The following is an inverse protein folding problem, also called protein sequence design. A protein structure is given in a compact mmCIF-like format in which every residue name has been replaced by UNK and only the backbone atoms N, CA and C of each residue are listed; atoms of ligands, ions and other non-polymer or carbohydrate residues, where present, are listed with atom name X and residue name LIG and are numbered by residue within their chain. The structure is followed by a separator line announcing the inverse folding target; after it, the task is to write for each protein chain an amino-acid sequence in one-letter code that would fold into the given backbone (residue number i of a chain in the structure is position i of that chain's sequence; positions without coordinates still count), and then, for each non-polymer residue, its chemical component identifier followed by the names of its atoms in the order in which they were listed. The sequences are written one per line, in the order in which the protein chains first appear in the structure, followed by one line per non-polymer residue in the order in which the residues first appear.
data_IF_527075020532
#
_entry.id   IF_527075020532
#
_cell.length_a   1.000
_cell.length_b   1.000
_cell.length_c   1.000
_cell.angle_alpha   90.00
_cell.angle_beta   90.00
_cell.angle_gamma   90.00
#
_symmetry.space_group_name_H-M   'P 1'
#
loop_
_entity.id
_entity.type
_entity.pdbx_description
1 polymer ?
#
# COMPACT_ATOMS: atom_id res chain seq x y z
N UNK A 1 9.28 38.93 0.07
CA UNK A 1 10.06 37.71 -0.55
C UNK A 1 8.83 37.41 -2.01
N UNK A 2 9.29 37.01 -2.82
CA UNK A 2 8.56 37.24 -4.30
C UNK A 2 7.26 35.81 -4.47
N UNK A 3 7.54 35.05 -3.65
CA UNK A 3 6.66 34.07 -3.19
C UNK A 3 6.41 33.75 -1.85
N UNK A 4 4.78 33.18 -1.37
CA UNK A 4 4.85 32.65 -0.61
C UNK A 4 4.58 31.25 0.02
N UNK A 5 4.96 29.98 0.05
CA UNK A 5 4.79 28.88 -0.04
C UNK A 5 4.10 28.33 1.32
N UNK A 6 4.77 29.00 2.04
CA UNK A 6 4.38 28.61 3.80
C UNK A 6 4.34 29.74 4.69
N UNK A 7 3.20 29.82 5.77
CA UNK A 7 3.41 30.56 7.03
C UNK A 7 3.59 29.64 8.31
N UNK A 8 4.57 30.69 9.03
CA UNK A 8 4.95 29.91 10.74
C UNK A 8 4.15 30.79 11.66
N UNK A 9 3.37 30.36 12.46
CA UNK A 9 2.65 30.90 13.57
C UNK A 9 3.52 30.54 14.44
N UNK A 10 4.37 31.30 15.38
CA UNK A 10 5.02 31.18 16.58
C UNK A 10 4.63 31.53 17.72
N UNK A 11 3.56 30.50 18.65
CA UNK A 11 2.97 31.28 20.36
C UNK A 11 4.25 31.60 21.02
N UNK A 12 4.60 32.59 21.52
CA UNK A 12 5.40 32.87 22.48
C UNK A 12 5.23 33.51 24.08
N UNK A 13 5.80 32.95 24.65
CA UNK A 13 5.85 32.88 26.39
C UNK A 13 6.33 34.05 26.33
N UNK A 14 5.21 34.97 27.56
CA UNK A 14 5.20 36.53 27.97
C UNK A 14 5.17 36.74 29.44
N UNK A 15 5.90 37.28 30.56
CA UNK A 15 5.71 37.55 31.93
C UNK A 15 4.56 38.19 32.18
N UNK A 16 3.94 38.66 30.64
CA UNK A 16 2.73 39.42 31.19
C UNK A 16 1.50 38.30 30.94
N UNK A 17 1.59 37.65 30.71
CA UNK A 17 0.42 36.48 30.49
C UNK A 17 0.63 35.35 31.66
N UNK A 18 -0.88 34.96 31.50
CA UNK A 18 -1.29 33.64 32.67
C UNK A 18 0.16 32.67 32.50
N UNK A 19 0.43 32.29 33.81
CA UNK A 19 1.59 31.27 34.36
C UNK A 19 2.71 31.76 33.13
N UNK A 20 2.91 32.93 32.80
CA UNK A 20 4.08 33.12 31.40
C UNK A 20 3.99 32.21 30.45
N UNK A 21 3.07 31.96 29.71
CA UNK A 21 2.58 30.98 28.58
C UNK A 21 2.74 31.97 27.73
N UNK A 22 2.22 30.77 26.90
CA UNK A 22 1.64 31.74 25.07
C UNK A 22 0.41 32.37 25.19
N UNK A 23 -1.11 31.84 25.86
CA UNK A 23 -2.04 31.91 25.70
C UNK A 23 -2.63 33.10 27.46
N UNK A 24 -3.92 33.31 27.07
CA UNK A 24 -4.62 34.05 27.71
C UNK A 24 -5.59 33.21 28.60
N UNK A 25 -5.31 32.53 28.74
CA UNK A 25 -6.49 31.21 30.20
C UNK A 25 -5.41 31.18 30.70
N UNK A 26 -6.91 31.23 31.82
CA UNK A 26 -5.80 31.31 33.67
C UNK A 26 -4.60 30.44 33.16
N UNK A 27 -4.81 29.21 32.56
CA UNK A 27 -3.47 28.06 33.10
C UNK A 27 -2.18 28.44 31.74
N UNK A 28 -2.41 29.26 30.83
CA UNK A 28 -1.81 29.77 30.10
C UNK A 28 -2.22 28.85 28.32
N UNK A 29 -3.46 28.12 28.35
CA UNK A 29 -3.60 27.96 26.74
C UNK A 29 -4.27 28.45 26.34
N UNK A 30 -4.64 28.39 25.21
CA UNK A 30 -5.62 29.18 24.26
C UNK A 30 -5.88 27.73 23.22
N UNK A 31 -7.00 28.40 22.40
CA UNK A 31 -7.50 27.79 21.58
C UNK A 31 -7.49 28.67 20.10
N UNK A 32 -6.84 28.03 19.31
CA UNK A 32 -7.17 28.70 17.85
C UNK A 32 -8.24 27.83 16.76
N UNK A 33 -9.38 28.61 16.81
CA UNK A 33 -10.30 27.46 15.58
C UNK A 33 -9.91 27.58 14.55
N UNK A 34 -10.13 28.82 13.88
CA UNK A 34 -9.75 29.33 12.61
C UNK A 34 -8.46 29.63 12.19
N UNK A 35 -8.28 29.64 10.86
CA UNK A 35 -6.55 30.14 10.30
C UNK A 35 -7.47 30.24 8.99
N UNK A 36 -8.06 31.76 8.24
CA UNK A 36 -8.09 32.20 7.22
C UNK A 36 -7.14 33.03 6.77
N UNK A 37 -6.53 32.59 5.13
CA UNK A 37 -5.40 33.27 4.34
C UNK A 37 -6.01 34.16 3.07
N UNK A 38 -5.83 35.50 2.92
CA UNK A 38 -6.28 36.05 1.76
C UNK A 38 -5.54 37.16 1.11
N UNK A 39 -5.39 36.89 -0.55
CA UNK A 39 -4.67 38.13 -0.92
C UNK A 39 -5.67 38.60 -1.81
N UNK A 40 -5.80 39.73 -1.83
CA UNK A 40 -6.37 40.88 -3.03
C UNK A 40 -8.26 40.48 -2.31
N UNK A 41 -8.41 40.33 -1.82
CA UNK A 41 -9.52 39.56 -0.92
C UNK A 41 -9.91 38.64 -0.72
N UNK A 42 -9.21 37.89 -1.83
CA UNK A 42 -9.12 36.24 -1.95
C UNK A 42 -8.50 35.17 -1.23
N UNK A 43 -9.35 34.36 -0.78
CA UNK A 43 -9.19 33.21 -0.43
C UNK A 43 -8.80 32.43 -1.04
N UNK A 44 -6.86 31.80 0.04
CA UNK A 44 -5.67 31.39 -0.33
C UNK A 44 -6.19 29.82 0.51
N UNK A 45 -5.88 28.75 -0.43
CA UNK A 45 -6.26 27.43 0.41
C UNK A 45 -4.92 27.05 0.89
N UNK A 46 -5.13 26.78 2.08
CA UNK A 46 -4.12 26.14 3.07
C UNK A 46 -3.97 24.11 2.50
N UNK A 47 -3.00 23.92 2.26
CA UNK A 47 -3.11 22.30 1.88
C UNK A 47 -2.77 21.26 2.98
N UNK A 48 -1.77 21.93 3.85
CA UNK A 48 -1.27 21.14 5.25
C UNK A 48 -1.15 21.82 5.78
N UNK A 49 -1.24 21.43 6.88
CA UNK A 49 -0.94 21.94 8.51
C UNK A 49 -0.39 20.93 9.34
N UNK A 50 0.60 21.21 10.57
CA UNK A 50 1.23 20.59 10.93
C UNK A 50 1.57 21.70 12.56
N UNK A 51 1.60 21.41 14.09
CA UNK A 51 2.43 21.87 14.88
C UNK A 51 3.44 20.99 15.42
N UNK A 52 4.39 21.46 16.46
CA UNK A 52 5.76 21.24 16.80
C UNK A 52 4.44 20.14 18.39
N UNK A 53 3.43 20.68 18.83
CA UNK A 53 2.72 20.17 20.19
C UNK A 53 0.77 20.45 19.45
N UNK A 54 0.32 19.34 20.07
CA UNK A 54 -1.15 19.12 19.74
C UNK A 54 -1.97 18.89 21.37
N UNK A 55 -2.74 19.65 21.67
CA UNK A 55 -3.39 19.04 22.74
C UNK A 55 -4.10 17.49 22.43
N UNK A 56 -4.70 16.86 23.35
CA UNK A 56 -5.45 15.45 22.73
C UNK A 56 -6.35 16.21 22.65
N UNK A 57 -7.49 16.11 21.71
CA UNK A 57 -9.03 16.48 21.17
C UNK A 57 -8.70 17.41 20.42
N UNK A 58 -7.84 18.75 20.27
CA UNK A 58 -7.46 19.74 19.69
C UNK A 58 -6.18 20.01 18.43
N UNK A 59 -6.53 19.19 17.80
CA UNK A 59 -5.34 19.11 16.80
C UNK A 59 -5.31 20.14 15.98
N UNK A 60 -4.51 20.24 15.34
CA UNK A 60 -3.71 21.89 14.20
C UNK A 60 -4.75 21.82 12.97
N UNK A 61 -5.04 20.39 12.33
CA UNK A 61 -6.14 20.44 11.39
C UNK A 61 -7.10 20.62 11.50
N UNK A 62 -8.10 21.04 12.50
CA UNK A 62 -9.29 21.11 12.70
C UNK A 62 -9.19 22.84 12.57
N UNK A 63 -7.96 23.48 12.48
CA UNK A 63 -7.99 25.20 11.84
C UNK A 63 -8.78 25.37 10.70
N UNK A 64 -8.67 24.29 10.22
CA UNK A 64 -9.35 24.13 8.69
C UNK A 64 -10.62 23.93 8.01
N UNK A 65 -11.38 23.62 9.42
CA UNK A 65 -13.02 23.17 9.38
C UNK A 65 -14.09 24.20 8.90
N UNK A 66 -13.48 25.27 9.90
CA UNK A 66 -14.31 26.75 9.79
C UNK A 66 -15.64 26.19 10.85
N UNK A 67 -16.04 25.03 11.71
CA UNK A 67 -16.70 25.47 12.41
C UNK A 67 -16.76 26.12 13.50
N UNK A 68 -15.84 26.60 14.10
CA UNK A 68 -15.65 27.58 15.31
C UNK A 68 -16.08 27.11 16.50
N UNK A 69 -15.78 25.48 16.88
CA UNK A 69 -16.09 24.86 18.01
C UNK A 69 -14.93 24.01 18.06
N UNK A 70 -13.78 23.51 17.11
CA UNK A 70 -12.76 22.58 16.96
C UNK A 70 -11.45 23.61 17.13
N UNK A 71 -10.43 23.19 17.09
CA UNK A 71 -9.09 23.74 16.69
C UNK A 71 -7.78 23.35 17.61
N UNK A 72 -7.00 24.17 17.09
CA UNK A 72 -5.39 23.87 17.89
C UNK A 72 -5.40 24.47 19.20
N UNK A 73 -4.57 23.34 20.15
CA UNK A 73 -4.73 24.16 21.47
C UNK A 73 -3.40 23.26 21.85
N UNK A 74 -2.79 23.87 22.99
CA UNK A 74 -1.78 23.63 23.58
C UNK A 74 -1.44 23.01 24.79
N UNK A 75 -2.55 22.59 25.71
CA UNK A 75 -2.84 21.96 26.93
C UNK A 75 -1.61 20.71 27.16
N UNK A 76 -1.31 20.41 27.97
CA UNK A 76 -0.54 18.76 27.74
C UNK A 76 -0.85 18.12 28.90
N UNK A 77 -1.63 16.96 28.34
CA UNK A 77 -2.16 15.70 29.11
C UNK A 77 -1.64 15.26 30.18
N UNK A 78 -2.20 14.53 31.23
CA UNK A 78 -1.34 14.25 32.46
C UNK A 78 -0.04 13.28 31.63
N UNK A 79 -0.07 12.59 30.92
CA UNK A 79 1.15 11.84 30.23
C UNK A 79 1.65 12.46 28.91
N UNK A 80 2.03 13.79 28.75
CA UNK A 80 2.50 14.28 27.60
C UNK A 80 4.50 14.63 28.22
N UNK A 81 4.57 14.56 27.05
CA UNK A 81 6.24 14.91 27.17
C UNK A 81 6.55 16.52 27.45
N UNK A 82 5.56 17.09 26.67
CA UNK A 82 5.47 18.32 26.02
C UNK A 82 5.65 18.92 27.27
N UNK A 83 6.14 20.67 27.22
CA UNK A 83 6.14 21.16 28.38
C UNK A 83 5.20 22.35 28.08
N UNK A 84 3.82 22.25 29.42
CA UNK A 84 3.28 23.08 29.49
C UNK A 84 4.11 24.74 29.51
N UNK A 85 3.18 25.47 29.00
CA UNK A 85 3.94 27.30 29.13
C UNK A 85 4.90 27.13 28.56
N UNK A 86 5.23 26.47 27.09
CA UNK A 86 6.51 26.82 26.79
C UNK A 86 6.22 27.33 25.06
N UNK A 87 7.02 28.11 24.60
CA UNK A 87 6.33 28.47 22.90
C UNK A 87 6.20 27.08 22.08
N UNK A 88 5.35 27.20 21.17
CA UNK A 88 4.73 26.66 20.42
C UNK A 88 4.40 27.27 19.35
N UNK A 89 5.07 26.08 17.73
CA UNK A 89 4.91 26.95 16.68
C UNK A 89 3.96 25.78 15.99
N UNK A 90 3.24 26.15 14.72
CA UNK A 90 2.45 25.97 13.48
C UNK A 90 2.94 26.56 12.29
N UNK A 91 2.23 25.40 11.45
CA UNK A 91 2.74 25.53 10.09
C UNK A 91 1.85 25.50 9.40
N UNK A 92 1.82 26.51 8.06
CA UNK A 92 0.40 26.14 7.26
C UNK A 92 1.31 26.52 5.68
N UNK A 93 1.18 25.28 4.63
CA UNK A 93 1.73 25.13 3.54
C UNK A 93 0.19 25.22 2.69
N UNK A 94 0.69 26.41 1.94
CA UNK A 94 -0.43 26.74 0.77
C UNK A 94 -0.41 25.50 -0.41
N UNK A 95 -1.79 25.34 -0.90
CA UNK A 95 -1.86 24.65 -2.00
C UNK A 95 -1.20 24.75 -2.83
N UNK A 96 -1.31 26.53 -3.23
CA UNK A 96 -0.16 27.11 -4.43
C UNK A 96 0.78 28.11 -3.87
N UNK A 97 1.95 28.57 -3.96
CA UNK A 97 2.92 30.09 -3.67
C UNK A 97 1.63 31.08 -3.98
N UNK A 98 1.69 31.63 -2.44
CA UNK A 98 0.71 33.16 -3.04
C UNK A 98 2.15 34.39 -3.97
N UNK A 99 1.92 34.38 -4.93
CA UNK A 99 2.81 35.79 -5.79
C UNK A 99 2.94 36.93 -6.03
N UNK A 100 3.32 37.51 -6.26
CA UNK A 100 2.91 39.10 -6.23
C UNK A 100 2.88 40.19 -5.19
N UNK A 101 2.95 41.34 -5.31
CA UNK A 101 2.98 42.19 -4.15
C UNK A 101 1.91 42.67 -3.25
N UNK A 102 0.62 42.08 -3.57
CA UNK A 102 -0.47 42.07 -3.09
C UNK A 102 -0.47 41.71 -1.28
N UNK A 103 -0.97 42.41 -0.96
CA UNK A 103 -1.03 42.19 0.63
C UNK A 103 -1.75 40.94 1.04
N UNK A 104 -0.97 40.11 2.00
CA UNK A 104 -1.73 38.82 2.42
C UNK A 104 -2.40 39.20 3.97
N UNK A 105 -3.72 39.03 3.98
CA UNK A 105 -4.24 39.28 4.97
C UNK A 105 -4.51 37.47 5.94
N UNK A 106 -3.74 37.73 7.38
CA UNK A 106 -4.12 36.07 8.03
C UNK A 106 -4.79 36.95 9.17
N UNK A 107 -6.20 35.69 9.37
CA UNK A 107 -6.84 35.85 9.96
C UNK A 107 -6.81 34.89 11.19
N UNK A 108 -6.71 35.16 12.41
CA UNK A 108 -6.70 33.98 13.40
C UNK A 108 -8.02 33.84 14.40
N UNK A 109 -8.58 33.37 14.40
CA UNK A 109 -10.30 32.89 14.61
C UNK A 109 -10.35 32.58 16.02
N UNK A 110 -10.89 32.53 17.35
CA UNK A 110 -10.60 32.13 18.52
C UNK A 110 -12.44 32.20 19.20
N UNK A 111 -12.80 31.30 18.42
CA UNK A 111 -14.74 30.85 18.69
C UNK A 111 -15.19 30.47 19.74
N UNK A 112 -14.61 29.18 20.47
CA UNK A 112 -14.76 28.32 21.81
C UNK A 112 -14.74 29.25 22.52
N UNK A 113 -14.05 29.95 23.06
CA UNK A 113 -14.14 31.13 24.61
C UNK A 113 -13.48 32.05 24.85
N UNK A 114 -14.21 33.44 25.15
CA UNK A 114 -14.00 34.53 25.13
C UNK A 114 -12.23 34.71 25.91
N UNK A 115 -11.65 33.67 26.51
CA UNK A 115 -10.48 33.76 27.41
C UNK A 115 -9.38 32.51 26.44
N UNK A 116 -9.29 32.01 25.65
CA UNK A 116 -8.53 30.87 25.00
C UNK A 116 -8.27 31.59 24.29
N UNK A 117 -7.43 32.89 23.86
CA UNK A 117 -6.41 33.76 23.04
C UNK A 117 -5.45 33.23 22.86
N UNK A 118 -4.55 33.27 22.10
CA UNK A 118 -3.29 33.27 21.45
C UNK A 118 -2.90 35.21 22.53
N UNK A 119 -1.81 34.59 23.73
CA UNK A 119 -1.54 36.05 23.81
C UNK A 119 -0.30 36.93 23.21
N UNK A 120 0.81 36.14 22.92
CA UNK A 120 1.84 36.52 22.36
C UNK A 120 1.87 35.75 21.27
N UNK A 121 2.40 36.27 19.65
CA UNK A 121 2.95 35.52 18.51
C UNK A 121 4.10 35.99 17.74
N UNK A 122 4.34 35.35 17.08
CA UNK A 122 5.56 35.71 15.66
C UNK A 122 4.63 35.43 14.59
N UNK A 123 4.52 35.62 13.55
CA UNK A 123 4.37 35.54 12.04
C UNK A 123 5.66 34.90 11.42
N UNK A 124 6.23 34.47 10.23
CA UNK A 124 7.28 34.12 9.52
C UNK A 124 6.49 33.44 8.22
N UNK A 125 6.94 33.74 7.35
CA UNK A 125 7.14 33.69 5.71
C UNK A 125 8.11 32.72 4.81
N UNK A 126 7.81 32.15 4.41
CA UNK A 126 8.53 31.07 3.81
C UNK A 126 8.16 30.92 2.21
N UNK A 127 9.55 31.37 1.54
CA UNK A 127 8.87 31.30 -0.11
C UNK A 127 9.49 29.82 -0.53
N UNK A 128 9.53 28.78 0.42
CA UNK A 128 9.53 27.32 0.24
C UNK A 128 8.74 26.56 0.94
N UNK A 129 8.26 25.30 0.89
CA UNK A 129 7.63 24.21 2.08
C UNK A 129 8.83 23.92 2.84
N UNK A 130 8.78 24.43 4.09
CA UNK A 130 9.74 23.56 4.60
C UNK A 130 9.74 22.38 4.81
N UNK A 131 10.69 21.71 5.53
CA UNK A 131 10.53 20.14 5.55
C UNK A 131 9.39 19.98 6.68
N UNK A 132 8.71 18.67 6.79
CA UNK A 132 7.86 18.40 8.16
C UNK A 132 9.04 18.19 8.82
N UNK A 133 8.67 19.16 10.43
CA UNK A 133 9.27 18.85 11.41
C UNK A 133 9.81 17.50 11.75
N UNK A 134 11.01 17.04 11.77
CA UNK A 134 11.48 16.11 12.45
C UNK A 134 11.65 15.81 13.45
N UNK A 135 9.94 15.46 13.96
CA UNK A 135 10.10 15.11 15.14
C UNK A 135 10.18 13.20 15.38
N UNK A 136 9.00 13.04 16.30
CA UNK A 136 8.22 11.43 16.57
C UNK A 136 8.45 10.60 14.69
N UNK A 137 8.24 11.82 13.67
CA UNK A 137 7.98 10.80 12.14
C UNK A 137 9.73 10.49 12.13
N UNK A 138 11.14 11.10 12.48
CA UNK A 138 11.95 9.97 12.20
C UNK A 138 11.95 9.00 12.64
N UNK A 139 11.91 9.09 14.27
CA UNK A 139 11.93 7.60 14.58
C UNK A 139 10.52 6.85 14.39
N UNK A 140 9.53 7.14 13.59
CA UNK A 140 8.36 6.62 12.99
C UNK A 140 9.37 5.59 11.72
N UNK A 141 10.02 6.29 11.21
CA UNK A 141 10.83 6.35 10.08
C UNK A 141 11.82 5.43 10.22
N UNK A 142 12.15 5.82 10.92
CA UNK A 142 13.47 4.94 11.71
C UNK A 142 12.72 3.50 12.25
N UNK A 143 11.73 3.39 12.66
CA UNK A 143 10.93 2.56 13.18
C UNK A 143 10.33 1.17 11.92
N UNK A 144 10.30 1.84 11.04
CA UNK A 144 9.35 1.90 9.40
C UNK A 144 10.88 0.83 8.74
N UNK A 145 12.26 1.52 8.56
CA UNK A 145 13.31 1.19 8.34
C UNK A 145 13.72 -0.19 8.72
N UNK A 146 13.52 0.08 9.73
CA UNK A 146 14.10 -1.22 10.87
C UNK A 146 13.35 -2.85 10.71
N UNK A 147 14.05 -3.34 10.35
CA UNK A 147 13.07 -4.68 10.09
C UNK A 147 12.86 -5.36 11.02
N UNK A 148 11.51 -6.21 10.71
CA UNK A 148 10.31 -6.51 11.65
C UNK A 148 10.89 -6.98 12.81
N UNK A 149 11.62 -8.50 12.74
CA UNK A 149 12.14 -9.12 14.29
C UNK A 149 13.29 -8.40 14.74
N UNK A 150 14.00 -6.90 14.23
CA UNK A 150 14.69 -6.07 14.68
C UNK A 150 14.09 -5.29 15.59
N UNK A 151 12.71 -4.91 15.72
CA UNK A 151 11.98 -3.67 15.91
C UNK A 151 12.07 -3.90 17.54
N UNK A 152 12.14 -2.65 18.17
CA UNK A 152 12.33 -2.74 19.87
C UNK A 152 11.02 -2.77 20.12
N UNK A 153 10.33 -2.90 21.25
CA UNK A 153 9.10 -2.33 21.91
C UNK A 153 8.59 -0.79 21.94
N UNK A 154 9.74 -0.23 22.07
CA UNK A 154 9.31 1.41 21.72
C UNK A 154 8.85 1.72 20.49
N UNK A 155 9.76 0.94 19.52
CA UNK A 155 9.57 1.10 17.79
C UNK A 155 8.28 0.83 17.63
N UNK A 156 7.51 -0.33 18.33
CA UNK A 156 6.24 -1.03 17.58
C UNK A 156 5.38 -0.17 18.26
N UNK A 157 5.45 0.51 19.75
CA UNK A 157 4.69 1.41 20.18
C UNK A 157 4.25 2.51 19.67
N UNK A 158 5.41 3.03 18.71
CA UNK A 158 5.12 4.44 17.89
C UNK A 158 5.09 4.07 17.01
N UNK A 159 5.07 2.78 15.72
CA UNK A 159 4.38 2.19 14.72
C UNK A 159 2.47 2.04 15.19
N UNK A 160 2.73 1.69 16.12
CA UNK A 160 1.36 1.31 16.19
C UNK A 160 0.31 2.65 16.39
N UNK A 161 0.79 3.29 17.42
CA UNK A 161 0.32 5.05 17.84
C UNK A 161 0.41 5.73 16.74
N UNK A 162 1.35 5.62 15.84
CA UNK A 162 0.92 6.54 14.42
C UNK A 162 -0.20 5.58 13.43
N UNK A 163 -0.07 4.38 13.58
CA UNK A 163 -1.48 3.71 12.81
C UNK A 163 -2.57 4.18 13.20
N UNK A 164 -2.71 3.84 14.59
CA UNK A 164 -4.03 4.58 15.29
C UNK A 164 -4.43 5.90 14.96
N UNK A 165 -3.47 6.68 14.76
CA UNK A 165 -3.77 8.17 14.58
C UNK A 165 -4.28 8.02 13.37
N UNK A 166 -4.11 7.57 12.30
CA UNK A 166 -3.92 8.05 10.89
C UNK A 166 -5.01 6.60 10.65
N UNK A 167 -5.51 5.80 11.32
CA UNK A 167 -6.67 5.13 11.19
C UNK A 167 -7.54 4.54 12.25
N UNK A 168 -8.31 5.77 12.95
CA UNK A 168 -8.83 5.69 14.34
C UNK A 168 -10.18 4.37 14.24
N UNK A 169 -10.50 3.90 13.30
CA UNK A 169 -11.23 2.44 12.97
C UNK A 169 -10.12 1.54 13.70
N UNK A 170 -9.02 1.63 13.44
CA UNK A 170 -8.37 0.27 13.88
C UNK A 170 -7.85 1.08 15.38
N UNK A 171 -8.47 1.52 16.47
CA UNK A 171 -8.29 1.44 17.66
C UNK A 171 -8.77 0.05 17.92
N UNK A 172 -8.09 -1.34 18.64
CA UNK A 172 -8.61 -2.50 19.10
C UNK A 172 -10.15 -1.87 20.12
N UNK A 173 -11.31 -2.10 19.63
CA UNK A 173 -12.93 -1.86 19.79
C UNK A 173 -12.44 -2.96 21.20
N UNK A 174 -12.79 -2.50 21.96
CA UNK A 174 -12.83 -3.33 23.80
C UNK A 174 -13.38 -4.74 23.76
N UNK A 175 -12.88 -5.44 24.37
CA UNK A 175 -12.94 -6.94 23.51
C UNK A 175 -14.21 -7.25 24.12
N UNK A 176 -15.31 -6.63 23.69
CA UNK A 176 -16.92 -7.57 23.70
C UNK A 176 -17.34 -7.15 22.24
N UNK A 177 -17.00 -8.26 21.61
CA UNK A 177 -17.61 -8.73 20.20
C UNK A 177 -18.96 -8.32 20.36
N UNK A 178 -18.75 -7.49 18.97
CA UNK A 178 -20.10 -6.68 19.18
C UNK A 178 -20.68 -7.88 17.66
N UNK A 179 -21.75 -8.61 18.26
CA UNK A 179 -22.31 -9.75 17.61
C UNK A 179 -22.19 -9.54 15.72
N UNK A 180 -22.84 -8.39 15.69
CA UNK A 180 -23.11 -7.68 14.05
C UNK A 180 -21.49 -7.51 13.35
N UNK A 181 -20.47 -7.28 13.91
CA UNK A 181 -19.55 -7.21 13.01
C UNK A 181 -18.98 -8.66 12.51
N UNK A 182 -18.86 -8.87 11.10
CA UNK A 182 -18.83 -9.43 10.19
C UNK A 182 -17.03 -9.85 10.58
N UNK A 183 -16.80 -10.98 11.05
CA UNK A 183 -15.68 -11.61 11.02
C UNK A 183 -15.27 -12.02 9.88
N UNK A 184 -14.21 -11.32 8.93
CA UNK A 184 -13.67 -11.99 7.70
C UNK A 184 -13.20 -13.61 8.41
N UNK A 185 -13.53 -14.54 7.52
CA UNK A 185 -12.86 -16.56 7.96
C UNK A 185 -10.90 -16.44 7.46
N UNK A 186 -10.41 -16.26 8.16
CA UNK A 186 -9.18 -16.21 8.07
C UNK A 186 -8.52 -17.85 7.78
N UNK A 187 -7.42 -17.85 7.30
CA UNK A 187 -7.19 -19.50 7.32
C UNK A 187 -5.83 -19.09 8.41
N UNK A 188 -5.97 -20.19 9.72
CA UNK A 188 -5.04 -20.48 10.59
C UNK A 188 -4.19 -21.74 10.71
N UNK A 189 -2.83 -22.20 10.82
CA UNK A 189 -2.42 -23.19 10.66
C UNK A 189 -2.80 -23.82 12.49
N UNK A 190 -3.51 -25.75 11.75
CA UNK A 190 -3.34 -26.16 13.47
C UNK A 190 -2.17 -26.50 14.02
N UNK A 191 -2.39 -25.95 15.21
CA UNK A 191 -1.00 -26.78 16.24
C UNK A 191 -0.47 -28.01 16.27
N UNK A 192 -1.81 -29.09 15.87
CA UNK A 192 -1.38 -30.15 15.75
C UNK A 192 -1.68 -30.30 14.16
N UNK A 193 -1.46 -31.03 13.04
CA UNK A 193 -1.87 -31.43 11.83
C UNK A 193 -2.81 -32.55 11.37
N UNK A 194 -3.65 -32.55 10.54
CA UNK A 194 -4.67 -33.47 10.76
C UNK A 194 -4.58 -34.46 10.19
N UNK A 195 -4.33 -35.99 10.62
CA UNK A 195 -4.07 -36.81 9.96
C UNK A 195 -4.78 -37.02 8.07
N UNK A 196 -3.59 -37.67 7.23
CA UNK A 196 -4.34 -37.42 6.30
C UNK A 196 -4.10 -38.75 5.57
N UNK A 197 -4.97 -39.40 4.52
CA UNK A 197 -4.84 -40.80 4.21
C UNK A 197 -4.73 -40.82 2.99
N UNK A 198 -4.62 -41.70 2.25
CA UNK A 198 -5.11 -41.72 0.80
C UNK A 198 -6.81 -42.55 0.92
N UNK A 199 -7.38 -41.81 -0.39
CA UNK A 199 -8.92 -42.05 -0.10
C UNK A 199 -9.40 -43.59 -1.02
N UNK A 200 -10.11 -44.36 -0.60
CA UNK A 200 -10.12 -45.48 -1.85
C UNK A 200 -11.27 -45.04 -2.49
N UNK A 201 -10.55 -44.92 -4.19
CA UNK A 201 -11.64 -44.20 -5.00
C UNK A 201 -12.47 -42.69 -4.83
N UNK A 202 -11.45 -42.30 -4.04
CA UNK A 202 -11.93 -41.28 -3.59
C UNK A 202 -13.15 -40.52 -2.61
N UNK A 203 -13.10 -41.32 -1.91
CA UNK A 203 -14.45 -41.55 -1.04
C UNK A 203 -13.63 -41.25 0.58
N UNK A 204 -14.34 -40.11 0.97
CA UNK A 204 -14.27 -39.34 2.56
C UNK A 204 -14.31 -40.36 3.44
N UNK A 205 -15.35 -41.06 3.13
CA UNK A 205 -15.37 -41.65 4.03
C UNK A 205 -14.98 -42.86 4.16
N UNK A 206 -13.88 -43.57 3.39
CA UNK A 206 -12.87 -44.67 3.24
C UNK A 206 -11.65 -44.38 3.31
N UNK A 207 -10.94 -43.88 4.31
CA UNK A 207 -9.51 -43.66 4.30
C UNK A 207 -8.62 -44.96 3.98
N UNK A 208 -8.02 -45.20 3.51
CA UNK A 208 -6.77 -45.97 3.67
C UNK A 208 -5.99 -45.69 4.50
N UNK A 209 -6.22 -46.29 5.91
CA UNK A 209 -5.09 -46.56 6.94
C UNK A 209 -4.02 -47.07 7.04
N UNK A 210 -4.49 -48.49 6.27
CA UNK A 210 -3.19 -49.10 6.21
C UNK A 210 -2.03 -49.17 5.67
N UNK A 211 -2.25 -48.26 4.33
CA UNK A 211 -0.90 -47.79 3.57
C UNK A 211 -0.65 -46.51 4.13
N UNK A 212 -0.61 -46.38 5.53
CA UNK A 212 -0.06 -45.22 6.40
C UNK A 212 -0.37 -43.61 6.14
N UNK A 213 -0.37 -42.86 7.38
CA UNK A 213 -0.43 -41.53 6.82
C UNK A 213 0.07 -40.89 5.80
N UNK A 214 -0.46 -40.15 4.90
CA UNK A 214 0.51 -39.28 4.02
C UNK A 214 0.77 -37.90 4.82
N UNK A 215 2.06 -37.50 4.17
CA UNK A 215 2.78 -36.22 4.09
C UNK A 215 2.83 -35.62 3.59
N UNK A 216 3.28 -34.13 3.67
CA UNK A 216 3.16 -33.19 2.63
C UNK A 216 4.30 -33.20 2.06
N UNK A 217 3.72 -33.23 0.26
CA UNK A 217 4.70 -33.62 -0.54
C UNK A 217 4.29 -32.97 -1.92
N UNK A 218 4.97 -33.34 -3.12
CA UNK A 218 4.88 -33.07 -4.55
C UNK A 218 5.05 -33.91 -5.40
N UNK A 219 4.33 -33.71 -6.13
CA UNK A 219 4.69 -34.99 -7.98
C UNK A 219 6.22 -34.88 -8.10
N UNK A 220 6.57 -36.10 -7.79
CA UNK A 220 7.75 -36.20 -8.02
C UNK A 220 8.27 -36.61 -9.37
N UNK A 221 7.82 -37.15 -10.32
CA UNK A 221 7.47 -37.08 -11.72
C UNK A 221 7.72 -35.68 -12.20
N UNK A 222 7.30 -34.17 -11.63
CA UNK A 222 7.40 -33.04 -12.46
C UNK A 222 8.69 -32.64 -12.31
N UNK A 223 8.88 -32.53 -10.80
CA UNK A 223 10.03 -31.66 -10.34
C UNK A 223 10.86 -32.15 -9.37
N UNK A 224 11.89 -32.18 -9.01
CA UNK A 224 12.76 -32.96 -7.85
C UNK A 224 11.88 -32.63 -6.00
N UNK A 225 12.25 -33.69 -5.09
CA UNK A 225 10.97 -33.47 -3.82
C UNK A 225 11.33 -31.90 -3.34
N UNK A 226 9.94 -31.78 -2.78
CA UNK A 226 11.15 -30.40 -1.52
C UNK A 226 11.70 -30.99 -0.75
N UNK A 227 12.62 -29.78 -1.05
CA UNK A 227 13.87 -29.90 0.55
C UNK A 227 13.31 -29.40 1.71
N UNK A 228 13.05 -30.37 2.32
CA UNK A 228 12.54 -30.33 3.59
C UNK A 228 13.17 -30.07 4.92
N UNK A 229 13.35 -28.97 5.66
CA UNK A 229 14.02 -29.42 6.88
C UNK A 229 13.38 -30.51 8.25
N UNK A 230 14.32 -31.36 8.31
CA UNK A 230 13.52 -32.09 8.74
C UNK A 230 12.95 -32.21 10.64
N UNK A 231 13.69 -30.44 10.96
CA UNK A 231 13.18 -30.28 12.28
C UNK A 231 11.66 -28.94 12.23
N UNK A 232 11.60 -28.83 11.08
CA UNK A 232 10.45 -27.78 10.66
C UNK A 232 9.17 -28.39 9.86
N UNK A 233 9.55 -29.33 8.78
CA UNK A 233 8.50 -29.66 8.48
C UNK A 233 8.30 -29.12 7.37
N UNK A 234 7.61 -29.37 6.31
CA UNK A 234 7.60 -28.52 4.79
C UNK A 234 6.46 -27.67 4.97
N UNK A 235 6.09 -26.22 4.82
CA UNK A 235 5.33 -25.65 4.65
C UNK A 235 4.96 -24.65 3.61
N UNK A 236 3.83 -24.26 3.44
CA UNK A 236 3.15 -23.30 1.80
C UNK A 236 4.54 -22.86 1.40
N UNK A 237 5.68 -21.40 2.15
CA UNK A 237 6.60 -21.32 1.47
C UNK A 237 7.60 -22.40 1.09
N UNK A 238 7.96 -23.48 1.17
CA UNK A 238 8.49 -24.78 0.34
C UNK A 238 7.93 -25.29 -0.75
N UNK A 239 6.27 -25.46 -0.93
CA UNK A 239 5.28 -25.81 -2.15
C UNK A 239 5.40 -24.17 -3.23
N UNK A 240 5.76 -22.81 -2.57
CA UNK A 240 5.71 -21.89 -3.45
C UNK A 240 6.93 -21.82 -4.05
N UNK A 241 8.22 -22.03 -3.46
CA UNK A 241 9.78 -22.65 -4.15
C UNK A 241 9.46 -23.68 -4.93
N UNK A 242 8.91 -24.75 -4.53
CA UNK A 242 8.87 -25.44 -5.83
C UNK A 242 7.92 -25.05 -6.71
N UNK A 243 6.87 -24.61 -6.91
CA UNK A 243 6.43 -24.13 -7.61
C UNK A 243 6.89 -23.10 -9.02
N UNK A 244 7.76 -22.45 -8.33
CA UNK A 244 8.68 -21.81 -9.59
C UNK A 244 10.04 -22.16 -9.84
N UNK A 245 10.45 -23.14 -9.06
CA UNK A 245 12.09 -23.83 -9.10
C UNK A 245 12.01 -24.18 -10.47
N UNK A 246 13.05 -23.85 -10.98
CA UNK A 246 14.12 -24.03 -12.67
C UNK A 246 14.11 -25.02 -13.17
N UNK A 247 13.37 -26.60 -11.83
CA UNK A 247 13.62 -28.18 -13.09
C UNK A 247 12.30 -27.90 -12.66
N UNK A 248 11.17 -27.21 -12.42
CA UNK A 248 9.49 -27.55 -12.43
C UNK A 248 9.17 -26.62 -14.01
N UNK A 249 9.80 -27.35 -15.11
CA UNK A 249 8.99 -26.62 -16.21
C UNK A 249 7.81 -26.57 -16.61
N UNK A 250 7.08 -26.87 -15.76
CA UNK A 250 5.64 -26.78 -16.17
C UNK A 250 4.98 -25.45 -15.87
N UNK A 251 5.20 -24.37 -14.35
CA UNK A 251 5.06 -23.17 -14.68
C UNK A 251 5.41 -22.42 -15.25
N UNK A 252 6.68 -22.42 -15.77
CA UNK A 252 7.01 -21.36 -17.08
C UNK A 252 6.32 -21.38 -18.10
N UNK A 253 6.44 -22.78 -19.05
CA UNK A 253 5.43 -23.07 -20.12
C UNK A 253 4.22 -22.79 -19.79
N UNK A 254 3.44 -22.80 -18.90
CA UNK A 254 1.88 -22.80 -18.43
C UNK A 254 1.95 -21.25 -18.98
N UNK A 255 2.75 -20.14 -17.85
CA UNK A 255 2.67 -18.65 -17.62
C UNK A 255 2.90 -18.34 -19.10
N UNK A 256 3.83 -18.80 -19.80
CA UNK A 256 4.58 -18.30 -21.13
C UNK A 256 2.86 -18.75 -22.25
N UNK A 257 2.20 -19.38 -22.20
CA UNK A 257 1.19 -19.79 -22.87
C UNK A 257 -0.02 -18.89 -22.81
N UNK A 258 -0.25 -18.97 -20.97
CA UNK A 258 -1.51 -17.80 -21.37
C UNK A 258 -0.75 -16.59 -21.55
N UNK A 259 0.54 -15.97 -21.28
CA UNK A 259 1.06 -14.37 -21.74
C UNK A 259 0.83 -14.68 -23.35
N UNK A 260 0.96 -15.96 -24.14
CA UNK A 260 0.88 -15.68 -25.84
C UNK A 260 -0.49 -15.40 -25.95
N UNK A 261 -1.45 -16.36 -25.39
CA UNK A 261 -2.88 -16.28 -25.35
C UNK A 261 -3.35 -15.01 -25.52
N UNK A 262 -2.86 -14.17 -24.62
CA UNK A 262 -3.67 -12.50 -24.75
C UNK A 262 -2.88 -11.88 -26.02
N UNK A 263 -2.00 -12.25 -26.23
CA UNK A 263 -1.34 -11.47 -27.82
C UNK A 263 -2.10 -11.97 -28.47
N UNK A 264 -1.99 -13.20 -28.93
CA UNK A 264 -2.16 -13.73 -30.39
C UNK A 264 -4.01 -14.43 -30.49
N UNK A 265 -4.88 -14.17 -28.41
CA UNK A 265 -6.16 -14.59 -28.58
C UNK A 265 -6.00 -16.17 -29.16
N UNK A 266 -5.11 -16.73 -29.00
CA UNK A 266 -4.87 -18.50 -28.85
C UNK A 266 -3.73 -18.86 -27.91
N UNK A 267 -3.68 -19.76 -27.55
CA UNK A 267 -1.94 -20.20 -26.69
C UNK A 267 -1.89 -21.20 -27.75
N UNK A 268 -0.32 -21.45 -27.87
CA UNK A 268 0.57 -22.36 -28.11
C UNK A 268 -0.21 -24.27 -27.74
N UNK A 269 -0.40 -23.92 -26.56
CA UNK A 269 -1.46 -24.99 -26.22
C UNK A 269 -3.11 -24.27 -25.71
N UNK A 270 -3.65 -24.99 -26.88
CA UNK A 270 -5.30 -24.42 -26.66
C UNK A 270 -6.09 -24.72 -25.27
N UNK A 271 -5.64 -25.75 -24.40
CA UNK A 271 -6.30 -25.72 -23.26
C UNK A 271 -5.44 -25.24 -22.50
N UNK A 272 -6.00 -23.74 -21.90
CA UNK A 272 -5.26 -22.81 -20.81
C UNK A 272 -4.64 -23.42 -19.89
N UNK A 273 -5.49 -24.22 -18.65
CA UNK A 273 -5.54 -25.03 -17.88
C UNK A 273 -5.25 -26.49 -17.93
N UNK A 274 -5.00 -26.91 -19.08
CA UNK A 274 -4.77 -28.33 -18.85
C UNK A 274 -3.52 -28.55 -20.59
N UNK A 275 -2.36 -29.13 -19.47
CA UNK A 275 -1.14 -29.18 -20.22
C UNK A 275 -0.75 -31.05 -20.23
N UNK A 276 -1.96 -31.85 -19.82
CA UNK A 276 -1.98 -33.01 -19.47
C UNK A 276 -2.24 -33.78 -20.55
N UNK A 277 -2.60 -34.98 -20.40
CA UNK A 277 -2.99 -36.08 -21.62
C UNK A 277 -4.30 -35.93 -22.08
N UNK A 278 -5.33 -34.90 -21.30
CA UNK A 278 -6.42 -34.70 -21.94
C UNK A 278 -6.24 -33.54 -22.27
N UNK A 279 -5.11 -32.56 -22.46
CA UNK A 279 -5.25 -31.19 -23.06
C UNK A 279 -4.49 -31.57 -24.79
N UNK A 280 -4.72 -30.46 -25.56
CA UNK A 280 -4.13 -30.40 -26.63
C UNK A 280 -2.76 -29.78 -27.16
N UNK A 281 -1.96 -30.78 -27.93
CA UNK A 281 -0.42 -30.60 -27.73
C UNK A 281 -0.16 -29.37 -28.25
N UNK A 282 0.51 -28.78 -27.61
CA UNK A 282 1.59 -27.37 -28.61
C UNK A 282 1.69 -27.23 -29.87
N UNK A 283 1.24 -26.15 -30.74
CA UNK A 283 1.37 -25.88 -32.19
C UNK A 283 2.89 -26.05 -32.23
N UNK A 284 3.56 -25.70 -31.60
CA UNK A 284 5.00 -24.84 -31.52
C UNK A 284 5.43 -25.56 -30.42
N UNK A 285 5.63 -26.41 -30.09
CA UNK A 285 6.93 -26.84 -28.98
C UNK A 285 7.91 -26.12 -28.56
N UNK A 286 8.91 -26.31 -29.75
CA UNK A 286 9.93 -26.14 -29.29
C UNK A 286 10.40 -23.98 -28.72
N UNK A 287 9.44 -23.40 -29.42
CA UNK A 287 8.78 -22.16 -29.04
C UNK A 287 8.19 -21.99 -27.96
N UNK A 288 7.54 -23.11 -27.39
CA UNK A 288 6.99 -22.56 -26.05
C UNK A 288 7.46 -23.02 -24.83
N UNK A 289 8.74 -24.33 -25.18
CA UNK A 289 10.05 -24.69 -24.58
C UNK A 289 11.06 -23.22 -24.55
N UNK A 290 10.88 -23.00 -25.52
CA UNK A 290 12.30 -21.38 -25.59
C UNK A 290 11.79 -20.42 -24.55
N UNK A 291 10.18 -19.98 -24.72
CA UNK A 291 9.74 -19.16 -23.63
C UNK A 291 9.78 -19.22 -22.11
N UNK A 292 9.43 -20.55 -21.81
CA UNK A 292 9.76 -21.32 -20.58
C UNK A 292 11.07 -20.70 -19.96
N UNK A 293 11.74 -21.33 -21.08
CA UNK A 293 13.32 -21.36 -20.64
C UNK A 293 13.91 -19.57 -20.49
N UNK A 294 13.66 -18.78 -21.19
CA UNK A 294 13.58 -17.29 -21.27
C UNK A 294 12.85 -16.66 -20.09
N UNK A 295 11.84 -16.95 -19.74
CA UNK A 295 11.63 -16.07 -18.69
C UNK A 295 12.01 -16.75 -17.21
N UNK A 296 12.57 -18.14 -17.44
CA UNK A 296 13.27 -18.14 -16.14
C UNK A 296 14.89 -17.51 -15.96
N UNK A 297 14.94 -17.61 -17.59
CA UNK A 297 16.76 -16.68 -17.68
C UNK A 297 16.81 -15.27 -17.62
N UNK A 298 15.70 -14.90 -17.84
CA UNK A 298 15.53 -13.15 -17.07
C UNK A 298 15.14 -13.04 -16.13
N UNK A 299 15.12 -13.73 -14.97
CA UNK A 299 14.55 -14.18 -13.69
C UNK A 299 12.70 -13.14 -13.02
N UNK A 300 12.11 -13.92 -13.86
CA UNK A 300 10.98 -14.37 -14.21
C UNK A 300 9.92 -12.23 -14.33
N UNK A 301 11.22 -11.93 -15.18
CA UNK A 301 10.95 -10.63 -15.38
C UNK A 301 9.44 -10.73 -16.43
N UNK A 302 8.09 -10.43 -16.36
CA UNK A 302 7.04 -10.17 -17.12
C UNK A 302 7.43 -9.40 -18.06
N UNK A 303 7.68 -8.03 -17.97
CA UNK A 303 8.30 -6.59 -18.41
C UNK A 303 9.08 -7.13 -19.81
N UNK A 304 9.69 -7.54 -19.54
CA UNK A 304 11.07 -8.14 -20.70
C UNK A 304 9.98 -9.18 -21.51
N UNK A 305 9.49 -10.31 -20.65
CA UNK A 305 8.77 -11.47 -22.03
C UNK A 305 7.32 -10.46 -22.39
N UNK A 306 6.83 -9.77 -21.89
CA UNK A 306 6.03 -8.52 -23.35
C UNK A 306 6.51 -8.17 -23.84
N UNK A 307 7.84 -7.22 -23.54
CA UNK A 307 9.00 -7.03 -24.71
C UNK A 307 9.33 -7.29 -26.11
N UNK A 308 9.63 -9.04 -25.31
CA UNK A 308 10.20 -9.66 -26.07
C UNK A 308 8.93 -10.18 -27.28
N UNK A 309 7.69 -10.33 -26.52
CA UNK A 309 6.60 -10.94 -27.18
C UNK A 309 6.43 -10.19 -28.48
N UNK A 310 6.18 -8.35 -27.88
CA UNK A 310 5.62 -7.82 -28.81
C UNK A 310 6.26 -6.50 -30.02
N UNK A 311 8.26 -7.04 -29.99
CA UNK A 311 8.97 -7.07 -30.51
C UNK A 311 9.60 -8.16 -31.37
N UNK A 312 8.61 -9.14 -31.16
CA UNK A 312 9.27 -10.70 -32.63
C UNK A 312 8.95 -10.50 -33.85
N UNK A 313 9.40 -11.16 -34.57
CA UNK A 313 8.77 -10.76 -35.90
C UNK A 313 7.59 -11.39 -36.21
N UNK A 314 6.85 -12.14 -35.33
CA UNK A 314 5.72 -13.20 -35.44
C UNK A 314 4.49 -12.30 -35.17
N UNK A 315 4.57 -11.15 -33.97
CA UNK A 315 4.05 -9.96 -33.75
C UNK A 315 3.35 -8.98 -34.46
N UNK A 316 5.10 -8.98 -35.13
CA UNK A 316 4.97 -7.71 -36.29
C UNK A 316 4.87 -7.83 -37.91
N UNK A 317 4.56 -9.23 -37.87
CA UNK A 317 3.70 -9.51 -39.05
C UNK A 317 2.33 -9.13 -39.57
N UNK A 318 2.31 -8.58 -40.83
CA UNK A 318 0.98 -8.09 -41.58
C UNK A 318 0.33 -8.57 -41.21
N UNK A 319 -1.00 -7.86 -40.66
CA UNK A 319 -2.33 -8.63 -39.98
C UNK A 319 -3.06 -8.88 -41.46
N UNK A 320 -2.96 -8.58 -42.72
CA UNK A 320 -3.89 -8.85 -43.88
C UNK A 320 -3.64 -10.73 -43.80
N UNK A 321 -4.81 -10.99 -44.29
CA UNK A 321 -4.84 -12.61 -44.83
C UNK A 321 -3.79 -12.78 -45.80
N UNK A 322 -3.08 -13.94 -45.60
CA UNK A 322 -2.56 -14.24 -46.65
C UNK A 322 -3.19 -15.70 -47.68
N UNK A 323 -3.15 -15.17 -49.00
CA UNK A 323 -4.58 -16.00 -50.05
C UNK A 323 -3.88 -17.41 -50.18
N UNK A 324 -2.56 -17.80 -49.90
CA UNK A 324 -1.74 -19.04 -49.95
C UNK A 324 -1.86 -19.81 -48.98
N UNK A 325 -2.38 -19.24 -47.97
CA UNK A 325 -3.20 -20.20 -46.37
C UNK A 325 -3.86 -19.97 -45.94
N UNK A 326 -5.62 -19.67 -46.93
CA UNK A 326 -6.76 -19.58 -46.49
C UNK A 326 -7.19 -20.89 -46.57
N UNK A 327 -6.52 -22.10 -47.15
CA UNK A 327 -6.42 -23.62 -47.25
C UNK A 327 -6.22 -24.40 -46.70
N UNK A 328 -4.81 -23.81 -46.72
CA UNK A 328 -3.80 -24.60 -46.07
C UNK A 328 -4.00 -24.19 -44.59
N UNK A 329 -3.91 -23.09 -44.21
CA UNK A 329 -3.87 -23.20 -42.03
C UNK A 329 -5.08 -22.00 -42.08
N UNK A 330 -6.72 -22.46 -42.37
CA UNK A 330 -7.46 -21.44 -42.41
C UNK A 330 -8.17 -20.99 -40.40
N UNK A 331 -7.09 -22.15 -39.81
CA UNK A 331 -7.37 -21.73 -38.17
C UNK A 331 -6.09 -20.94 -37.53
N UNK A 332 -5.46 -20.47 -38.78
CA UNK A 332 -4.07 -19.71 -38.59
C UNK A 332 -3.12 -20.44 -37.22
N UNK A 333 -3.04 -21.70 -37.05
CA UNK A 333 -2.30 -22.09 -36.49
C UNK A 333 -0.58 -21.89 -36.59
N UNK A 334 -0.18 -21.53 -37.73
CA UNK A 334 1.10 -21.18 -37.88
C UNK A 334 1.62 -19.88 -37.97
N UNK A 335 0.52 -18.84 -37.23
CA UNK A 335 0.61 -17.79 -36.64
C UNK A 335 0.91 -16.32 -38.00
N UNK A 336 0.79 -16.78 -39.25
CA UNK A 336 1.00 -16.43 -40.53
C UNK A 336 0.75 -14.84 -40.63
N UNK A 337 -0.64 -14.26 -39.94
CA UNK A 337 -1.47 -12.85 -39.64
C UNK A 337 -1.81 -12.91 -38.25
N UNK A 338 -2.27 -11.64 -37.63
CA UNK A 338 -2.94 -11.63 -36.41
C UNK A 338 -4.04 -11.75 -36.11
N UNK A 339 -4.60 -12.52 -35.46
CA UNK A 339 -6.36 -12.80 -35.11
C UNK A 339 -6.60 -11.42 -34.57
N UNK A 340 -7.81 -11.67 -34.61
CA UNK A 340 -8.79 -10.63 -34.30
C UNK A 340 -9.07 -11.15 -33.16
N UNK A 341 -8.62 -10.07 -31.86
CA UNK A 341 -9.27 -10.48 -30.44
C UNK A 341 -10.43 -10.47 -30.03
N UNK A 342 -11.62 -10.48 -29.42
CA UNK A 342 -12.75 -9.42 -29.15
C UNK A 342 -12.22 -9.32 -27.33
N UNK A 343 -12.53 -7.84 -27.56
CA UNK A 343 -12.93 -7.00 -26.02
C UNK A 343 -13.40 -7.74 -24.90
N UNK A 344 -13.05 -8.19 -23.90
CA UNK A 344 -13.78 -8.72 -22.60
C UNK A 344 -15.14 -8.05 -22.46
N UNK A 345 -16.30 -8.52 -21.79
CA UNK A 345 -17.51 -7.32 -21.38
C UNK A 345 -17.25 -6.53 -20.46
N UNK A 346 -16.12 -6.54 -19.68
CA UNK A 346 -15.87 -5.95 -18.29
C UNK A 346 -14.46 -4.59 -18.83
N UNK A 347 -14.55 -4.47 -19.94
CA UNK A 347 -13.75 -3.45 -20.73
C UNK A 347 -14.00 -2.10 -20.74
N UNK A 348 -15.49 -2.47 -20.86
CA UNK A 348 -16.46 -1.50 -21.75
C UNK A 348 -17.32 -0.51 -20.58
#
# INVERSE_FOLDING_TARGET
LPQVAAIRLRTLTDKSLPQNGPGRAGNGNFVLTNVRLRQAGVERRIARTWADHEQPGYPIVDVLDNDGKSGWAINVGANSTAKMNSPHEAIFVLDKPAAGDEALELLLEHGLHATYLIGRFAIELSATVPPLPRGDDDLLLAALRTESAQRSDADKARLQAAFERDEPRARPRDKRSDPNVARPMIMNELASPRPTYLLTRGDFTRPDKDSGQLLPGVPQAIAPPLTVDEAAGSNRLDLARWLVDPQNPLTPRVTMNRVWMRYFGRGLVTTEEDFGTQGTPPTHPDQLDWLGGELIRRGWSMKQMHRLIVTSATYRQDSRPRADLQEVDPRNLLLARQERVRLNAEAV
#
